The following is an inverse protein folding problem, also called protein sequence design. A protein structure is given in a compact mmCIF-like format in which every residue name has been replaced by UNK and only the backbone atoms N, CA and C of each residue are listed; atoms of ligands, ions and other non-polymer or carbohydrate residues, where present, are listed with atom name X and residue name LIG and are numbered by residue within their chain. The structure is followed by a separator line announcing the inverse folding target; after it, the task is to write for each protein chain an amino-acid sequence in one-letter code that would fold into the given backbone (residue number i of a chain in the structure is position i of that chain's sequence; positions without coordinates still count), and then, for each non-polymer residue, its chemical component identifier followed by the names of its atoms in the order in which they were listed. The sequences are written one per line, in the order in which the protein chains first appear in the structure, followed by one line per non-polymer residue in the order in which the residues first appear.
data_IF_238078001303
#
_entry.id   IF_238078001303
#
_cell.length_a   1.000
_cell.length_b   1.000
_cell.length_c   1.000
_cell.angle_alpha   90.00
_cell.angle_beta   90.00
_cell.angle_gamma   90.00
#
_symmetry.space_group_name_H-M   'P 1'
#
loop_
_entity.id
_entity.type
_entity.pdbx_description
1 polymer ?
#
# COMPACT_ATOMS: atom_id res chain seq x y z
N UNK A 1 -81.56 -15.06 -19.92
CA UNK A 1 -80.74 -15.64 -19.18
C UNK A 1 -79.21 -15.17 -19.61
N UNK A 2 -78.64 -14.82 -19.19
CA UNK A 2 -76.89 -13.98 -19.44
C UNK A 2 -76.39 -15.03 -18.70
N UNK A 3 -75.07 -15.49 -18.76
CA UNK A 3 -73.80 -16.16 -17.97
C UNK A 3 -73.06 -15.08 -17.79
N UNK A 4 -72.88 -14.66 -16.31
CA UNK A 4 -71.70 -14.33 -15.82
C UNK A 4 -70.33 -14.45 -16.18
N UNK A 5 -69.77 -13.67 -16.56
CA UNK A 5 -68.59 -13.85 -17.25
C UNK A 5 -67.56 -13.02 -16.21
N UNK A 6 -66.39 -14.26 -15.81
CA UNK A 6 -65.65 -14.02 -14.07
C UNK A 6 -64.29 -13.08 -15.39
N UNK A 7 -63.94 -12.52 -14.34
CA UNK A 7 -62.73 -11.31 -14.35
C UNK A 7 -61.66 -12.24 -13.84
N UNK A 8 -60.75 -12.79 -14.64
CA UNK A 8 -59.57 -13.03 -14.34
C UNK A 8 -58.58 -11.93 -13.76
N UNK A 9 -58.51 -12.12 -12.88
CA UNK A 9 -57.10 -11.22 -12.07
C UNK A 9 -55.71 -11.70 -12.29
N UNK A 10 -55.33 -10.84 -13.23
CA UNK A 10 -53.92 -10.93 -13.41
C UNK A 10 -53.26 -10.79 -12.40
N UNK A 11 -52.50 -11.46 -11.35
CA UNK A 11 -51.30 -10.84 -10.38
C UNK A 11 -49.88 -10.65 -11.53
N UNK A 12 -49.65 -9.63 -11.65
CA UNK A 12 -48.54 -8.72 -12.18
C UNK A 12 -47.46 -9.04 -10.76
N UNK A 13 -46.85 -10.37 -10.93
CA UNK A 13 -46.02 -10.44 -9.70
C UNK A 13 -44.29 -9.82 -10.59
N UNK A 14 -44.50 -8.83 -10.06
CA UNK A 14 -43.23 -8.24 -10.58
C UNK A 14 -41.68 -9.17 -9.62
N UNK A 15 -41.44 -9.84 -10.50
CA UNK A 15 -40.35 -10.76 -9.90
C UNK A 15 -38.86 -9.74 -9.61
N UNK A 16 -39.09 -9.43 -8.03
CA UNK A 16 -37.76 -8.30 -7.95
C UNK A 16 -36.47 -9.01 -8.37
N UNK A 17 -35.43 -8.77 -9.11
CA UNK A 17 -34.18 -9.39 -9.61
C UNK A 17 -33.52 -8.98 -8.14
N UNK A 18 -33.25 -10.01 -7.99
CA UNK A 18 -32.11 -10.42 -6.69
C UNK A 18 -30.89 -9.06 -6.34
N UNK A 19 -31.15 -8.66 -5.60
CA UNK A 19 -30.37 -7.21 -5.50
C UNK A 19 -29.04 -7.69 -5.42
N UNK A 20 -28.30 -7.46 -6.15
CA UNK A 20 -26.85 -7.62 -6.90
C UNK A 20 -26.04 -7.48 -5.40
N UNK A 21 -25.75 -8.01 -4.67
CA UNK A 21 -24.74 -7.73 -2.87
C UNK A 21 -23.38 -6.95 -3.58
N UNK A 22 -23.25 -5.51 -3.62
CA UNK A 22 -21.93 -5.36 -4.83
C UNK A 22 -20.66 -5.91 -3.62
N UNK A 23 -19.67 -6.62 -4.75
CA UNK A 23 -18.32 -7.10 -4.70
C UNK A 23 -17.77 -6.30 -3.21
N UNK A 24 -17.33 -7.23 -2.37
CA UNK A 24 -16.98 -7.27 -0.79
C UNK A 24 -15.64 -5.47 -1.32
N UNK A 25 -15.87 -4.71 -0.37
CA UNK A 25 -14.99 -3.59 -0.74
C UNK A 25 -13.33 -4.33 -0.73
N UNK A 26 -12.24 -4.10 -1.21
CA UNK A 26 -10.90 -4.00 -1.18
C UNK A 26 -10.12 -3.52 -0.12
N UNK A 27 -9.64 -4.39 0.41
CA UNK A 27 -8.97 -3.58 1.84
C UNK A 27 -7.60 -3.32 1.10
N UNK A 28 -7.76 -2.36 2.08
CA UNK A 28 -6.53 -1.41 2.10
C UNK A 28 -5.54 -0.99 3.29
N UNK A 29 -4.19 -1.77 2.86
CA UNK A 29 -2.96 -1.78 4.37
C UNK A 29 -2.54 -0.57 4.00
N UNK A 30 -1.91 0.51 4.73
CA UNK A 30 -1.17 1.39 5.44
C UNK A 30 0.00 0.98 6.01
N UNK A 31 1.68 1.12 5.41
CA UNK A 31 2.37 0.47 6.12
C UNK A 31 3.39 1.88 5.94
N UNK A 32 3.78 2.16 7.63
CA UNK A 32 4.39 3.68 8.02
C UNK A 32 5.91 3.48 7.98
N UNK A 33 6.90 4.38 7.51
CA UNK A 33 8.64 4.29 7.59
C UNK A 33 9.15 3.82 9.27
N UNK A 34 10.44 4.51 8.83
CA UNK A 34 11.11 4.64 9.91
C UNK A 34 10.68 5.27 10.98
N UNK A 35 10.81 5.32 12.30
CA UNK A 35 10.46 6.48 13.02
C UNK A 35 9.30 7.04 13.32
N UNK A 36 8.46 6.24 12.39
CA UNK A 36 7.07 6.65 12.75
C UNK A 36 5.78 5.76 13.13
N UNK A 37 4.82 6.00 13.58
CA UNK A 37 4.10 5.43 14.04
C UNK A 37 2.65 4.73 13.23
N UNK A 38 1.71 4.19 13.60
CA UNK A 38 0.28 4.23 12.60
C UNK A 38 -0.65 6.03 12.07
N UNK A 39 -0.07 6.88 13.39
CA UNK A 39 -0.64 8.01 13.44
C UNK A 39 0.24 8.87 12.35
N UNK A 40 1.11 8.35 11.39
CA UNK A 40 1.26 9.30 9.99
C UNK A 40 0.38 9.35 9.63
N UNK A 41 -0.31 8.22 9.31
CA UNK A 41 -1.34 8.07 8.07
C UNK A 41 -2.49 8.80 8.96
N UNK A 42 -2.94 9.96 9.90
CA UNK A 42 -4.28 10.16 10.28
C UNK A 42 -4.99 11.06 9.11
N UNK A 43 -4.00 11.87 8.79
CA UNK A 43 -4.83 12.69 7.90
C UNK A 43 -5.26 12.17 6.18
N UNK A 44 -4.39 11.40 6.22
CA UNK A 44 -5.15 10.29 4.93
C UNK A 44 -6.32 9.46 4.99
N UNK A 45 -6.01 8.91 6.62
CA UNK A 45 -7.26 8.09 6.75
C UNK A 45 -8.73 9.13 6.63
N UNK A 46 -8.63 10.50 7.33
CA UNK A 46 -9.47 11.66 7.58
C UNK A 46 -10.34 11.45 6.06
N UNK A 47 -9.66 11.80 5.08
CA UNK A 47 -9.66 11.72 3.70
C UNK A 47 -10.24 10.43 2.95
N UNK A 48 -10.02 9.32 3.40
CA UNK A 48 -10.42 7.63 2.97
C UNK A 48 -11.53 7.65 3.46
N UNK A 49 -12.31 8.29 4.97
CA UNK A 49 -13.16 7.50 5.70
C UNK A 49 -14.32 7.50 4.94
N UNK A 50 -15.26 6.39 5.06
CA UNK A 50 -16.05 5.95 4.34
C UNK A 50 -16.29 6.06 2.91
N UNK A 51 -14.88 5.92 2.25
CA UNK A 51 -14.57 5.39 0.57
C UNK A 51 -13.92 4.69 0.84
N UNK A 52 -12.97 4.66 1.76
CA UNK A 52 -11.91 2.84 1.69
C UNK A 52 -12.22 2.40 2.83
N UNK A 53 -12.80 1.09 3.26
CA UNK A 53 -12.53 0.28 3.77
C UNK A 53 -12.92 -0.85 3.45
N UNK A 54 -12.50 -2.02 4.16
CA UNK A 54 -12.03 -1.80 5.30
C UNK A 54 -10.45 -1.46 4.96
N UNK A 55 -9.99 -1.03 6.37
CA UNK A 55 -8.57 -0.09 6.49
C UNK A 55 -7.67 -0.79 7.45
N UNK A 56 -6.48 -1.23 7.26
CA UNK A 56 -5.73 -2.06 8.24
C UNK A 56 -4.07 -1.52 8.46
N UNK A 57 -3.97 -0.60 9.54
CA UNK A 57 -2.42 0.41 9.77
C UNK A 57 -1.73 -0.86 11.20
N UNK A 58 -1.03 -1.74 10.63
CA UNK A 58 -0.15 -2.42 11.52
C UNK A 58 0.78 -1.45 12.22
N UNK A 59 1.16 -1.62 13.95
CA UNK A 59 2.55 -1.23 14.05
C UNK A 59 3.51 -2.39 13.82
N UNK A 60 4.16 -1.59 13.03
CA UNK A 60 5.64 -2.27 12.67
C UNK A 60 6.32 -2.03 14.10
N UNK A 61 6.74 -2.83 14.98
CA UNK A 61 8.02 -2.09 15.72
C UNK A 61 9.22 -2.23 15.63
N UNK A 62 9.88 -1.60 14.45
CA UNK A 62 10.82 -1.57 13.71
C UNK A 62 12.27 -1.08 14.95
N UNK A 63 12.10 -1.05 16.12
CA UNK A 63 13.25 -1.12 17.44
C UNK A 63 14.14 0.17 16.93
N UNK A 64 13.55 1.63 16.22
CA UNK A 64 14.71 2.13 16.18
C UNK A 64 15.43 2.01 14.85
N UNK A 65 14.81 1.36 14.12
CA UNK A 65 15.87 0.47 13.16
C UNK A 65 16.57 -0.73 13.76
N UNK A 66 16.70 -1.09 14.87
CA UNK A 66 17.10 -3.06 14.74
C UNK A 66 16.72 -3.92 13.85
N UNK A 67 15.49 -3.55 13.95
CA UNK A 67 15.21 -5.45 13.03
C UNK A 67 15.18 -4.87 11.26
N UNK A 68 15.68 -6.03 10.71
CA UNK A 68 15.96 -6.22 9.39
C UNK A 68 14.16 -5.67 8.38
N UNK A 69 14.12 -5.40 7.71
CA UNK A 69 13.28 -4.93 7.07
C UNK A 69 12.48 -6.41 6.57
N UNK A 70 13.29 -7.55 6.54
CA UNK A 70 12.91 -8.99 5.95
C UNK A 70 11.70 -9.17 7.28
N UNK A 71 12.06 -9.20 8.30
CA UNK A 71 11.06 -9.10 9.26
C UNK A 71 10.09 -9.06 9.58
N UNK A 72 10.11 -7.38 9.42
CA UNK A 72 9.01 -6.21 9.47
C UNK A 72 7.83 -6.53 8.51
N UNK A 73 8.66 -7.45 7.16
CA UNK A 73 7.86 -7.90 6.29
C UNK A 73 6.91 -9.13 6.70
N UNK A 74 7.89 -9.68 7.01
CA UNK A 74 7.09 -11.11 7.75
C UNK A 74 5.99 -10.61 8.67
N UNK A 75 6.02 -9.68 9.64
CA UNK A 75 5.27 -9.13 10.43
C UNK A 75 4.08 -8.21 9.68
N UNK A 76 4.53 -7.89 9.12
CA UNK A 76 3.22 -7.44 7.90
C UNK A 76 2.19 -8.57 7.56
N UNK A 77 2.73 -9.38 6.83
CA UNK A 77 2.39 -10.90 6.39
C UNK A 77 1.62 -11.46 7.55
N UNK A 78 1.69 -11.51 8.27
CA UNK A 78 1.22 -12.21 9.75
C UNK A 78 -0.18 -11.16 10.03
N UNK A 79 0.00 -9.69 10.25
CA UNK A 79 -1.13 -8.85 10.45
C UNK A 79 -2.19 -9.45 9.41
N UNK A 80 -1.60 -8.74 8.30
CA UNK A 80 -2.58 -9.18 6.85
C UNK A 80 -3.16 -10.26 6.85
N UNK A 81 -2.61 -11.65 7.50
CA UNK A 81 -3.54 -12.90 7.83
C UNK A 81 -4.29 -12.99 8.53
N UNK A 82 -4.00 -12.60 9.78
CA UNK A 82 -5.05 -12.30 10.96
C UNK A 82 -6.03 -11.34 11.04
N UNK A 83 -6.31 -10.67 9.92
CA UNK A 83 -6.93 -9.38 9.36
C UNK A 83 -7.73 -9.99 8.76
N UNK A 84 -7.42 -10.55 7.49
CA UNK A 84 -8.20 -10.40 6.60
C UNK A 84 -8.45 -11.96 6.08
N UNK A 85 -7.73 -12.97 6.82
CA UNK A 85 -7.50 -14.55 5.89
C UNK A 85 -6.24 -14.86 4.91
N UNK A 86 -6.39 -15.65 4.30
CA UNK A 86 -4.98 -16.11 4.01
C UNK A 86 -5.50 -15.51 2.18
N UNK A 87 -6.40 -15.65 1.78
CA UNK A 87 -6.54 -15.22 -0.18
C UNK A 87 -7.64 -13.86 -0.73
N UNK A 88 -7.96 -13.57 0.86
CA UNK A 88 -8.61 -11.94 0.83
C UNK A 88 -7.70 -10.96 -0.52
N UNK A 89 -7.78 -10.62 -1.31
CA UNK A 89 -7.16 -9.35 -2.51
C UNK A 89 -7.37 -7.97 -1.61
N UNK A 90 -6.03 -7.09 -1.86
CA UNK A 90 -5.52 -6.18 -0.75
C UNK A 90 -4.81 -5.20 -1.80
N UNK A 91 -5.20 -4.21 -1.16
CA UNK A 91 -4.03 -3.24 -1.64
C UNK A 91 -3.44 -2.53 -0.97
N UNK A 92 -2.20 -1.94 -1.06
CA UNK A 92 -1.20 -1.95 -0.10
C UNK A 92 -0.84 -0.41 -0.52
N UNK A 93 -0.45 0.58 0.55
CA UNK A 93 0.03 1.83 0.35
C UNK A 93 1.64 1.84 1.62
N UNK A 94 2.51 2.01 1.21
CA UNK A 94 3.66 1.97 2.02
C UNK A 94 4.59 3.56 1.37
N UNK A 95 4.28 4.19 3.17
CA UNK A 95 5.30 5.16 2.93
C UNK A 95 6.79 5.06 3.21
N UNK A 96 7.57 5.75 3.13
CA UNK A 96 9.36 5.61 3.04
C UNK A 96 9.77 4.27 3.40
N UNK A 97 10.10 3.73 4.37
CA UNK A 97 10.98 2.58 4.95
C UNK A 97 9.55 1.36 4.03
N UNK A 98 8.33 2.12 4.91
CA UNK A 98 7.13 0.75 4.57
C UNK A 98 6.88 0.46 3.05
N UNK A 99 7.51 1.32 1.76
CA UNK A 99 7.32 0.78 0.24
C UNK A 99 8.09 -0.07 0.48
N UNK A 100 9.39 -0.02 0.89
CA UNK A 100 10.26 -1.23 0.91
C UNK A 100 9.81 -2.19 1.76
N UNK A 101 9.26 -2.33 2.45
CA UNK A 101 8.99 -3.39 3.56
C UNK A 101 7.66 -4.02 2.49
N UNK A 102 6.31 -3.28 2.22
CA UNK A 102 5.67 -4.02 1.19
C UNK A 102 5.85 -4.34 0.12
N UNK A 103 7.05 -4.15 -0.31
CA UNK A 103 7.92 -4.28 -1.67
C UNK A 103 8.14 -5.70 -1.48
N UNK A 104 8.64 -5.90 -0.39
CA UNK A 104 9.44 -6.95 0.21
C UNK A 104 8.69 -8.37 0.08
N UNK A 105 7.87 -7.75 1.32
CA UNK A 105 6.59 -9.05 1.36
C UNK A 105 5.90 -9.42 0.12
N UNK A 106 5.63 -8.61 -0.62
CA UNK A 106 5.39 -9.12 -2.54
C UNK A 106 6.05 -10.24 -2.86
N UNK A 107 7.02 -9.78 -3.46
CA UNK A 107 8.27 -10.17 -3.93
C UNK A 107 8.91 -11.37 -3.10
N UNK A 108 9.18 -11.36 -1.58
CA UNK A 108 10.25 -12.42 -0.94
C UNK A 108 9.08 -13.44 -0.72
N UNK A 109 8.03 -13.16 0.06
CA UNK A 109 7.37 -13.44 1.27
C UNK A 109 5.63 -14.06 0.67
N UNK A 110 5.82 -14.18 -0.84
CA UNK A 110 4.38 -14.39 -1.23
C UNK A 110 3.31 -13.25 -1.31
N UNK A 111 3.58 -12.35 -1.15
CA UNK A 111 2.38 -11.39 -1.26
C UNK A 111 1.69 -10.95 -2.49
N UNK A 112 2.71 -11.17 -3.83
CA UNK A 112 2.31 -11.01 -4.63
C UNK A 112 0.83 -11.71 -4.88
N UNK A 113 0.47 -12.69 -4.44
CA UNK A 113 -0.69 -13.92 -4.96
C UNK A 113 -1.62 -12.89 -4.33
N UNK A 114 -1.89 -12.13 -3.42
CA UNK A 114 -3.04 -11.33 -2.92
C UNK A 114 -2.77 -9.79 -2.82
N UNK A 115 -2.34 -9.52 -3.33
CA UNK A 115 -1.59 -7.55 -3.33
C UNK A 115 -2.38 -7.41 -5.14
N UNK A 116 -3.05 -6.73 -5.08
CA UNK A 116 -3.49 -6.26 -6.36
C UNK A 116 -2.83 -4.72 -7.10
N UNK A 117 -2.49 -4.00 -5.49
CA UNK A 117 -1.84 -2.61 -6.30
C UNK A 117 -1.15 -2.38 -4.92
N UNK A 118 0.05 -1.60 -5.40
CA UNK A 118 1.22 -1.43 -4.25
C UNK A 118 1.33 -0.03 -4.77
N UNK A 119 0.79 1.06 -4.10
CA UNK A 119 1.14 2.41 -3.74
C UNK A 119 2.55 3.19 -2.80
N UNK A 120 3.70 3.28 -3.56
CA UNK A 120 4.92 3.65 -2.83
C UNK A 120 5.17 5.55 -2.79
N UNK A 121 4.99 5.52 -1.59
CA UNK A 121 4.83 7.47 -1.20
C UNK A 121 6.55 7.24 -0.97
N UNK A 122 7.65 8.06 -1.54
CA UNK A 122 8.74 8.67 -0.77
C UNK A 122 9.69 7.40 -0.25
N UNK A 123 9.47 6.15 -1.11
CA UNK A 123 10.03 4.95 -0.37
C UNK A 123 11.37 4.33 -1.22
N UNK A 124 12.80 4.65 -0.52
CA UNK A 124 14.44 4.49 -1.05
C UNK A 124 14.24 3.16 -1.87
N UNK A 125 13.83 2.66 -2.39
CA UNK A 125 13.53 1.62 -3.72
C UNK A 125 14.93 0.82 -4.22
N UNK A 126 15.72 1.97 -4.65
CA UNK A 126 17.29 1.95 -4.97
C UNK A 126 18.17 2.33 -3.84
N UNK A 127 17.78 2.69 -2.31
CA UNK A 127 18.92 3.03 -1.82
C UNK A 127 18.74 4.59 -1.11
N UNK A 128 19.53 4.95 -0.06
CA UNK A 128 19.28 6.30 0.29
C UNK A 128 20.83 6.42 0.88
N UNK A 129 21.67 7.37 0.24
CA UNK A 129 22.81 7.78 0.70
C UNK A 129 22.62 7.95 2.12
N UNK A 130 21.78 8.02 2.92
CA UNK A 130 21.90 8.84 4.06
C UNK A 130 22.08 7.23 4.78
N UNK A 131 22.00 6.29 4.70
CA UNK A 131 21.89 5.05 5.27
C UNK A 131 23.29 4.37 5.65
N UNK A 132 24.34 4.87 4.98
CA UNK A 132 25.56 4.70 5.12
C UNK A 132 26.14 5.03 6.17
N UNK A 133 26.30 5.85 7.16
CA UNK A 133 26.82 6.31 7.98
C UNK A 133 26.70 5.20 9.32
N UNK A 134 25.22 4.48 9.14
CA UNK A 134 24.84 3.61 10.66
C UNK A 134 25.14 2.51 10.50
N UNK A 135 26.10 1.67 11.61
CA UNK A 135 26.13 0.82 11.83
C UNK A 135 24.84 -0.80 11.45
N UNK A 136 25.80 -2.22 10.90
CA UNK A 136 24.27 -2.84 10.47
C UNK A 136 23.54 -3.72 12.15
N UNK A 137 25.19 -3.73 12.66
CA UNK A 137 25.06 -4.30 13.56
C UNK A 137 24.18 -3.79 14.86
N UNK A 138 23.75 -2.69 14.31
CA UNK A 138 22.72 -1.85 15.46
C UNK A 138 21.34 -1.19 14.60
N UNK A 139 21.58 -0.92 13.46
CA UNK A 139 20.67 -0.60 12.80
C UNK A 139 20.56 -1.42 11.48
N UNK A 140 20.07 -2.32 11.61
CA UNK A 140 19.68 -3.21 10.18
C UNK A 140 18.73 -3.29 9.20
N UNK A 141 17.53 -2.24 9.49
CA UNK A 141 16.55 -1.73 8.55
C UNK A 141 16.87 -0.64 8.00
N UNK A 142 18.06 0.60 8.35
CA UNK A 142 18.84 1.30 7.76
C UNK A 142 19.65 0.69 6.93
N UNK A 143 20.51 0.06 7.20
CA UNK A 143 21.45 -0.50 6.67
C UNK A 143 21.12 -1.59 5.44
N UNK A 144 19.64 -2.33 5.44
CA UNK A 144 19.08 -2.36 4.23
C UNK A 144 18.20 -1.28 3.44
N UNK A 145 18.16 -0.07 3.50
CA UNK A 145 18.35 0.78 2.83
C UNK A 145 19.46 1.10 1.68
N UNK A 146 20.74 0.91 2.41
CA UNK A 146 21.79 1.15 1.82
C UNK A 146 21.76 0.97 0.28
N UNK A 147 22.06 1.85 -0.80
CA UNK A 147 22.43 1.54 -1.97
C UNK A 147 22.96 0.16 -2.26
N UNK A 148 22.61 -0.76 -3.57
CA UNK A 148 22.94 -1.97 -3.07
C UNK A 148 23.95 -2.85 -1.95
N UNK A 149 22.50 -2.79 -1.21
CA UNK A 149 22.36 -3.71 0.11
C UNK A 149 21.97 -4.79 -0.58
N UNK A 150 22.39 -6.03 0.01
CA UNK A 150 21.92 -7.76 -0.09
C UNK A 150 20.32 -7.72 -0.44
N UNK A 151 19.63 -6.76 0.50
CA UNK A 151 18.01 -6.84 0.45
C UNK A 151 17.70 -6.23 -1.08
N UNK A 152 18.25 -5.26 -1.39
CA UNK A 152 17.68 -4.26 -2.28
C UNK A 152 18.26 -4.96 -3.44
N UNK A 153 19.34 -5.39 -3.73
CA UNK A 153 20.10 -6.49 -5.02
C UNK A 153 18.69 -7.92 -5.05
N UNK A 154 18.76 -8.42 -3.79
CA UNK A 154 17.41 -9.59 -3.95
C UNK A 154 15.95 -8.68 -4.73
N UNK A 155 16.01 -7.86 -3.80
CA UNK A 155 15.05 -7.21 -4.57
C UNK A 155 14.92 -6.85 -6.24
N UNK A 156 16.00 -6.21 -6.66
CA UNK A 156 15.83 -6.09 -8.05
C UNK A 156 16.32 -7.23 -8.73
N UNK A 157 16.91 -7.83 -8.40
CA UNK A 157 16.76 -9.03 -9.12
C UNK A 157 16.16 -10.03 -9.77
N UNK A 158 14.89 -10.01 -9.46
CA UNK A 158 13.44 -10.92 -9.41
C UNK A 158 12.31 -9.93 -9.30
N UNK A 159 11.66 -9.08 -10.35
CA UNK A 159 11.09 -8.16 -10.88
C UNK A 159 9.71 -8.98 -10.91
N UNK A 160 9.67 -10.48 -11.74
CA UNK A 160 8.28 -11.38 -11.90
C UNK A 160 7.22 -10.61 -10.31
N UNK A 161 7.32 -10.59 -9.37
CA UNK A 161 5.95 -11.34 -8.51
C UNK A 161 5.86 -9.53 -8.21
N UNK A 162 6.61 -8.75 -8.63
CA UNK A 162 5.83 -7.22 -8.92
C UNK A 162 4.92 -6.79 -9.75
N UNK A 163 6.01 -7.45 -11.06
CA UNK A 163 5.58 -7.02 -12.45
C UNK A 163 3.68 -7.49 -12.35
N UNK A 164 3.50 -8.45 -11.25
CA UNK A 164 1.89 -8.97 -11.49
C UNK A 164 0.82 -8.13 -10.40
N UNK A 165 1.65 -7.16 -9.79
CA UNK A 165 0.97 -5.93 -9.16
C UNK A 165 1.03 -4.63 -9.51
N UNK A 166 0.15 -3.69 -9.88
CA UNK A 166 -0.69 -2.64 -10.54
C UNK A 166 0.30 -1.78 -9.60
N UNK A 167 1.69 -1.20 -9.69
CA UNK A 167 2.03 -0.65 -8.69
C UNK A 167 2.12 1.00 -9.36
N UNK A 168 2.54 1.90 -8.72
CA UNK A 168 2.53 3.50 -8.53
C UNK A 168 3.38 4.15 -8.07
N UNK A 169 4.43 4.70 -7.84
CA UNK A 169 5.16 5.82 -7.05
C UNK A 169 4.98 6.91 -7.11
N UNK A 170 4.74 7.37 -6.05
CA UNK A 170 4.69 8.83 -5.83
C UNK A 170 6.26 9.56 -5.04
N UNK A 171 6.69 10.63 -5.23
CA UNK A 171 7.72 11.28 -4.88
C UNK A 171 8.07 12.47 -5.40
N UNK A 172 9.71 13.34 -4.23
CA UNK A 172 9.05 14.93 -5.07
C UNK A 172 10.94 15.14 -5.04
N UNK A 173 11.09 16.32 -5.76
CA UNK A 173 12.02 16.50 -6.26
C UNK A 173 13.34 16.59 -4.95
N UNK A 174 12.93 17.01 -4.06
CA UNK A 174 13.65 17.67 -2.92
C UNK A 174 13.77 17.06 -1.92
N UNK A 175 13.40 15.68 -1.60
CA UNK A 175 13.70 14.73 -0.72
C UNK A 175 14.74 14.52 -0.07
N UNK A 176 14.84 14.73 1.11
CA UNK A 176 16.09 14.89 1.71
C UNK A 176 16.48 13.82 2.77
N UNK A 177 15.45 12.84 2.50
CA UNK A 177 15.34 11.42 3.04
C UNK A 177 15.93 10.24 2.47
N UNK A 178 15.54 10.47 1.40
CA UNK A 178 15.76 10.00 0.42
C UNK A 178 16.70 10.20 -0.83
N UNK A 179 17.97 10.36 -0.63
CA UNK A 179 19.18 10.97 -1.86
C UNK A 179 19.68 9.37 -2.71
N UNK A 180 19.66 10.02 -3.51
CA UNK A 180 19.11 10.86 -4.53
C UNK A 180 17.79 10.38 -5.01
N UNK A 181 16.86 11.82 -4.45
CA UNK A 181 15.62 11.61 -4.74
C UNK A 181 15.17 10.70 -5.51
N UNK A 182 15.38 10.67 -7.03
CA UNK A 182 15.11 9.37 -7.69
C UNK A 182 14.92 8.15 -7.33
N UNK A 183 15.49 7.90 -6.68
CA UNK A 183 15.92 6.19 -6.02
C UNK A 183 14.58 6.02 -4.94
N UNK A 184 13.70 6.84 -4.71
CA UNK A 184 12.57 7.13 -4.56
C UNK A 184 11.05 6.11 -5.00
N UNK A 185 11.63 5.49 -6.37
CA UNK A 185 10.56 4.97 -7.17
C UNK A 185 10.83 3.54 -7.31
N UNK A 186 9.76 2.96 -7.31
CA UNK A 186 9.95 1.45 -8.36
C UNK A 186 10.57 1.18 -9.53
N UNK A 187 10.96 0.42 -9.93
CA UNK A 187 11.36 -0.52 -11.00
C UNK A 187 9.99 -0.48 -12.35
N UNK A 188 9.28 -0.86 -11.52
CA UNK A 188 7.87 -0.93 -12.46
C UNK A 188 6.57 0.25 -12.33
N UNK A 189 6.01 0.28 -13.00
CA UNK A 189 4.72 1.14 -12.90
C UNK A 189 5.46 2.83 -13.01
N UNK A 190 4.09 3.47 -13.09
CA UNK A 190 4.03 4.53 -13.00
C UNK A 190 4.58 4.85 -12.13
N UNK A 191 5.37 6.55 -12.19
CA UNK A 191 6.02 7.15 -11.72
C UNK A 191 5.74 8.93 -11.48
N UNK A 192 5.09 8.98 -10.11
CA UNK A 192 4.16 10.42 -10.18
C UNK A 192 4.98 11.38 -8.94
N UNK A 193 5.68 12.45 -9.41
CA UNK A 193 6.07 13.56 -8.91
C UNK A 193 5.36 14.25 -7.85
N UNK A 194 4.87 14.95 -6.92
CA UNK A 194 4.22 15.33 -6.28
C UNK A 194 4.65 17.02 -5.96
N UNK A 195 3.92 18.10 -5.62
CA UNK A 195 4.37 19.29 -5.70
C UNK A 195 4.79 19.77 -4.08
N UNK A 196 5.79 18.99 -3.81
CA UNK A 196 5.72 18.81 -2.22
C UNK A 196 7.56 18.97 -2.06
N UNK A 197 7.83 19.65 -1.22
CA UNK A 197 9.47 19.41 -1.02
C UNK A 197 10.21 19.11 0.30
N UNK A 198 9.64 18.86 0.50
CA UNK A 198 9.76 17.39 2.29
C UNK A 198 9.18 16.27 2.06
N UNK A 199 10.13 15.32 2.77
CA UNK A 199 9.81 14.02 2.88
C UNK A 199 8.56 14.15 3.48
N UNK A 200 8.45 14.87 4.77
CA UNK A 200 7.19 14.54 5.92
C UNK A 200 5.60 14.75 5.05
N UNK A 201 6.14 15.97 4.05
CA UNK A 201 5.02 16.76 3.50
C UNK A 201 4.56 15.63 2.26
N UNK A 202 5.24 14.87 1.30
CA UNK A 202 4.58 13.57 0.81
C UNK A 202 3.31 13.03 1.73
N UNK A 203 3.26 12.54 2.96
CA UNK A 203 2.51 11.71 3.38
C UNK A 203 1.39 13.49 4.38
N UNK A 204 1.82 14.19 4.45
CA UNK A 204 0.75 15.04 5.19
C UNK A 204 0.13 16.37 4.78
N UNK A 205 1.23 16.88 3.32
CA UNK A 205 0.35 18.28 2.70
C UNK A 205 -0.89 17.95 1.59
N UNK A 206 -2.02 18.75 1.82
CA UNK A 206 -3.25 18.20 1.12
C UNK A 206 -2.88 18.30 -0.32
N UNK A 207 -2.13 19.02 -1.39
CA UNK A 207 -1.80 18.66 -3.22
C UNK A 207 -1.14 17.25 -2.96
N UNK A 208 -0.21 16.62 -1.99
CA UNK A 208 0.26 15.32 -2.21
C UNK A 208 -1.14 14.76 -1.63
N UNK A 209 -1.45 14.33 -0.50
CA UNK A 209 -2.88 13.34 -0.11
C UNK A 209 -4.03 13.40 -1.42
N UNK A 210 -4.24 14.62 -2.06
CA UNK A 210 -5.59 14.21 -3.16
C UNK A 210 -4.90 13.78 -4.21
N UNK A 211 -3.61 14.01 -4.38
CA UNK A 211 -3.04 12.64 -5.60
C UNK A 211 -2.83 11.62 -5.13
N UNK A 212 -2.77 11.42 -4.04
CA UNK A 212 -2.53 9.97 -3.53
C UNK A 212 -4.20 9.05 -3.26
N UNK A 213 -4.75 9.81 -2.69
CA UNK A 213 -6.32 9.71 -2.55
C UNK A 213 -7.00 9.80 -4.18
N UNK A 214 -6.77 10.33 -5.05
CA UNK A 214 -7.15 9.88 -6.08
C UNK A 214 -6.76 8.39 -6.87
N UNK A 215 -5.21 8.14 -6.60
CA UNK A 215 -4.87 6.78 -6.84
C UNK A 215 -5.74 5.72 -6.33
N UNK A 216 -5.65 5.89 -4.65
CA UNK A 216 -5.95 4.70 -3.92
C UNK A 216 -7.50 4.58 -4.28
N UNK A 217 -8.54 5.86 -4.97
CA UNK A 217 -10.02 5.70 -5.19
C UNK A 217 -10.18 5.16 -6.77
N UNK A 218 -8.82 4.87 -7.51
CA UNK A 218 -9.06 4.50 -8.73
C UNK A 218 -9.86 2.98 -8.53
N UNK A 219 -10.64 2.72 -9.93
CA UNK A 219 -11.27 1.71 -9.74
C UNK A 219 -10.26 0.14 -9.96
#
# INVERSE_FOLDING_TARGET
MQPLSWMAIAFDGEERSPATVPPPAVPLVLVHGLWDTPRVFRRLEDQLRGRRDPLLIPHLPHGLGHRPILELADQLGQAVQQRFGADRPLDVLGFSMGGVIGRTWIQLLGGHRRVRRLISVGSPHQGSLLAYPWPRRWLASIADLRPNSALLRQLNANLAPLETVDCCSFWCLTDHMVIPSWSGVLPVGPRRQLPVVTHPQLISHPAALNRIVAELLRP
#
